data_IF_850010340730
#
_entry.id   IF_850010340730
#
_cell.length_a   1.000
_cell.length_b   1.000
_cell.length_c   1.000
_cell.angle_alpha   90.00
_cell.angle_beta   90.00
_cell.angle_gamma   90.00
#
_symmetry.space_group_name_H-M   'P 1'
#
loop_
_entity.id
_entity.type
_entity.pdbx_description
1 polymer ?
#
# COMPACT_ATOMS: atom_id res chain seq x y z
N UNK A 1 18.73 -6.29 13.82
CA UNK A 1 17.02 -6.14 13.88
C UNK A 1 16.16 -5.70 12.96
N UNK A 2 15.73 -5.92 11.80
CA UNK A 2 15.11 -5.01 11.17
C UNK A 2 13.64 -4.57 11.93
N UNK A 3 13.47 -3.15 11.61
CA UNK A 3 12.34 -2.45 12.41
C UNK A 3 11.04 -2.45 11.49
N UNK A 4 11.25 -1.51 10.38
CA UNK A 4 10.20 -1.74 9.75
C UNK A 4 9.77 -2.49 8.77
N UNK A 5 8.31 -2.94 8.45
CA UNK A 5 8.37 -3.67 7.34
C UNK A 5 7.05 -3.26 6.38
N UNK A 6 7.63 -2.60 5.27
CA UNK A 6 6.62 -2.24 4.32
C UNK A 6 5.91 -3.58 3.35
N UNK A 7 4.48 -2.83 3.14
CA UNK A 7 3.68 -4.20 3.11
C UNK A 7 2.70 -3.48 1.72
N UNK A 8 2.93 -4.12 0.36
CA UNK A 8 2.24 -3.83 -0.66
C UNK A 8 1.22 -4.56 -0.57
N UNK A 9 -0.29 -4.70 -0.38
CA UNK A 9 -1.73 -5.37 -0.88
C UNK A 9 -1.61 -5.61 -2.43
N UNK A 10 -1.48 -6.62 -2.84
CA UNK A 10 -1.80 -6.85 -4.38
C UNK A 10 -2.58 -8.19 -4.84
N UNK A 11 -3.83 -7.55 -4.72
CA UNK A 11 -4.89 -8.51 -5.16
C UNK A 11 -4.67 -9.28 -7.09
N UNK A 12 -5.71 -10.19 -7.03
CA UNK A 12 -5.32 -11.17 -7.84
C UNK A 12 -5.79 -10.24 -9.09
N UNK A 13 -4.86 -9.92 -10.19
CA UNK A 13 -4.80 -8.86 -11.35
C UNK A 13 -6.49 -8.61 -11.71
N UNK A 14 -7.34 -9.99 -12.18
CA UNK A 14 -8.06 -10.25 -12.88
C UNK A 14 -9.25 -9.96 -12.09
N UNK A 15 -9.32 -9.73 -10.68
CA UNK A 15 -10.79 -8.99 -10.21
C UNK A 15 -10.25 -7.52 -9.22
N UNK A 16 -9.15 -6.87 -10.11
CA UNK A 16 -9.08 -5.67 -9.33
C UNK A 16 -9.66 -4.45 -10.19
N UNK A 17 -9.83 -3.23 -9.75
CA UNK A 17 -10.23 -2.15 -10.94
C UNK A 17 -11.92 -2.42 -11.71
N UNK A 18 -12.64 -2.99 -11.00
CA UNK A 18 -13.97 -3.37 -11.41
C UNK A 18 -14.79 -2.42 -11.93
N UNK A 19 -14.39 -1.29 -11.40
CA UNK A 19 -15.47 0.04 -11.82
C UNK A 19 -14.54 0.39 -13.71
N UNK A 20 -13.52 0.21 -13.86
CA UNK A 20 -12.73 0.28 -15.26
C UNK A 20 -13.33 -0.89 -16.40
N UNK A 21 -13.89 -1.92 -15.88
CA UNK A 21 -14.30 -3.04 -16.80
C UNK A 21 -15.37 -2.86 -17.67
N UNK A 22 -16.13 -1.28 -17.47
CA UNK A 22 -17.03 -0.94 -18.38
C UNK A 22 -16.50 -0.32 -19.40
N UNK A 23 -14.94 0.18 -19.32
CA UNK A 23 -14.60 0.95 -20.69
C UNK A 23 -13.42 0.29 -21.11
N UNK A 24 -12.76 -0.48 -20.29
CA UNK A 24 -11.42 -0.90 -20.66
C UNK A 24 -11.62 -2.91 -20.81
N UNK A 25 -10.96 -3.25 -21.90
CA UNK A 25 -10.77 -4.55 -21.42
C UNK A 25 -9.82 -5.30 -20.71
N UNK A 26 -9.89 -6.57 -20.11
CA UNK A 26 -9.24 -7.36 -19.19
C UNK A 26 -8.04 -7.20 -19.23
N UNK A 27 -7.35 -7.33 -20.71
CA UNK A 27 -6.00 -7.09 -20.83
C UNK A 27 -4.94 -5.70 -20.85
N UNK A 28 -5.99 -4.65 -21.39
CA UNK A 28 -5.56 -2.65 -20.67
C UNK A 28 -5.83 -2.75 -19.17
N UNK A 29 -6.31 -3.51 -18.38
CA UNK A 29 -6.39 -3.59 -16.95
C UNK A 29 -5.63 -4.02 -16.30
N UNK A 30 -5.14 -5.49 -16.77
CA UNK A 30 -3.68 -6.24 -16.52
C UNK A 30 -2.76 -5.44 -16.31
N UNK A 31 -2.71 -4.72 -17.44
CA UNK A 31 -1.42 -3.98 -17.84
C UNK A 31 -1.35 -2.44 -16.92
N UNK A 32 -2.72 -2.31 -16.98
CA UNK A 32 -2.04 -0.86 -15.92
C UNK A 32 -2.27 -0.92 -14.50
N UNK A 33 -2.84 -2.52 -13.78
CA UNK A 33 -2.40 -2.77 -12.40
C UNK A 33 -0.99 -3.27 -12.45
N UNK A 34 -0.30 -3.84 -13.06
CA UNK A 34 1.03 -4.68 -13.10
C UNK A 34 1.56 -3.18 -13.16
N UNK A 35 1.49 -2.12 -13.92
CA UNK A 35 2.46 -1.45 -14.40
C UNK A 35 2.76 -0.11 -12.97
N UNK A 36 1.58 -0.22 -12.60
CA UNK A 36 0.94 0.74 -11.30
C UNK A 36 1.86 0.08 -9.61
N UNK A 37 1.76 -1.03 -10.26
CA UNK A 37 2.25 -2.12 -8.78
C UNK A 37 4.04 -2.02 -8.61
N UNK A 38 4.41 -2.29 -10.19
CA UNK A 38 5.70 -2.32 -10.69
C UNK A 38 6.40 -1.14 -10.08
N UNK A 39 5.81 -0.57 -10.78
CA UNK A 39 6.29 1.27 -10.55
C UNK A 39 6.67 1.68 -8.92
N UNK A 40 5.66 1.58 -8.19
CA UNK A 40 5.60 1.84 -6.43
C UNK A 40 7.02 1.02 -6.44
N UNK A 41 6.87 -0.42 -6.54
CA UNK A 41 7.46 -1.75 -6.04
C UNK A 41 8.99 -0.81 -6.11
N UNK A 42 9.48 -0.31 -7.47
CA UNK A 42 10.99 0.09 -8.05
C UNK A 42 11.11 1.26 -7.23
N UNK A 43 10.45 2.10 -6.87
CA UNK A 43 10.71 3.23 -5.85
C UNK A 43 10.88 2.80 -4.86
N UNK A 44 10.05 2.03 -4.10
CA UNK A 44 10.52 1.45 -2.93
C UNK A 44 11.44 1.08 -2.60
N UNK A 45 12.14 0.10 -3.72
CA UNK A 45 13.40 -0.70 -3.48
C UNK A 45 14.75 -0.12 -3.63
N UNK A 46 14.11 1.49 -4.77
CA UNK A 46 15.37 2.05 -4.70
C UNK A 46 15.58 3.07 -3.10
N UNK A 47 14.25 3.37 -2.66
CA UNK A 47 14.56 4.39 -1.35
C UNK A 47 15.16 2.89 -0.21
N UNK A 48 15.19 1.93 -0.13
CA UNK A 48 15.49 1.19 0.38
C UNK A 48 16.94 0.55 0.14
N UNK A 49 17.69 0.52 -0.59
CA UNK A 49 19.11 0.35 -1.18
C UNK A 49 20.03 0.81 -0.01
N UNK A 50 20.28 1.68 0.62
CA UNK A 50 21.08 2.38 1.81
C UNK A 50 20.43 1.59 2.95
N UNK A 51 19.43 1.58 3.07
CA UNK A 51 18.95 0.92 4.57
C UNK A 51 17.82 -0.51 4.77
N UNK A 52 18.15 -1.58 3.81
CA UNK A 52 18.18 -2.52 4.42
C UNK A 52 18.18 -3.72 5.43
N UNK A 53 19.26 -3.25 6.15
CA UNK A 53 19.19 -3.53 7.73
C UNK A 53 17.86 -3.16 8.16
N UNK A 54 17.26 -2.29 8.02
CA UNK A 54 16.31 -1.90 9.46
C UNK A 54 15.25 -1.77 8.27
N UNK A 55 14.91 -2.05 7.13
CA UNK A 55 13.36 -2.22 6.54
C UNK A 55 13.66 -3.13 5.78
N UNK A 56 12.37 -3.99 5.68
CA UNK A 56 12.04 -5.13 4.85
C UNK A 56 10.85 -4.83 3.57
N UNK A 57 10.85 -5.40 2.75
CA UNK A 57 9.47 -5.12 1.42
C UNK A 57 8.83 -6.48 1.27
N UNK A 58 7.58 -6.44 1.71
CA UNK A 58 6.77 -7.72 1.64
C UNK A 58 5.44 -7.38 0.50
N UNK A 59 5.52 -8.25 -0.49
CA UNK A 59 3.56 -8.09 -1.25
C UNK A 59 2.90 -9.32 -0.31
N UNK A 60 1.80 -8.59 0.06
CA UNK A 60 1.26 -9.04 0.65
C UNK A 60 -0.48 -9.69 -0.77
N UNK A 61 -0.11 -10.89 -0.82
CA UNK A 61 -0.88 -12.15 -1.62
C UNK A 61 -1.41 -12.95 -1.50
N UNK A 62 -2.81 -13.64 -1.78
CA UNK A 62 -2.76 -15.34 -1.89
C UNK A 62 -2.65 -15.41 -3.33
N UNK A 63 -2.38 -14.99 -4.39
CA UNK A 63 -2.51 -14.98 -5.69
C UNK A 63 -1.01 -16.00 -6.03
N UNK A 64 -1.19 -16.93 -6.64
CA UNK A 64 0.13 -17.14 -6.92
C UNK A 64 0.38 -16.59 -8.22
N UNK A 65 -0.29 -16.27 -8.68
CA UNK A 65 0.34 -15.40 -10.30
C UNK A 65 0.89 -14.20 -10.29
N UNK A 66 -0.06 -13.89 -8.75
CA UNK A 66 0.79 -12.53 -8.51
C UNK A 66 2.27 -12.62 -7.66
N UNK A 67 2.37 -13.69 -6.91
CA UNK A 67 3.82 -14.38 -6.85
C UNK A 67 4.77 -14.30 -7.83
N UNK A 68 4.44 -15.27 -9.03
CA UNK A 68 5.01 -15.65 -10.19
C UNK A 68 5.54 -14.27 -11.08
N UNK A 69 4.58 -13.44 -11.24
CA UNK A 69 5.34 -12.01 -11.76
C UNK A 69 6.10 -11.03 -11.11
N UNK A 70 6.69 -11.39 -9.82
CA UNK A 70 7.70 -10.93 -9.26
C UNK A 70 8.05 -11.43 -8.45
N UNK A 71 7.97 -13.02 -9.08
CA UNK A 71 9.22 -13.94 -8.00
C UNK A 71 10.88 -13.35 -8.49
N UNK A 72 11.24 -13.15 -9.84
CA UNK A 72 12.58 -12.06 -9.66
C UNK A 72 12.88 -10.71 -9.05
N UNK A 73 12.14 -10.52 -7.92
CA UNK A 73 12.34 -9.17 -7.38
C UNK A 73 12.97 -10.40 -5.79
N UNK A 74 13.66 -9.02 -5.04
CA UNK A 74 13.87 -9.44 -3.45
C UNK A 74 13.22 -9.08 -2.70
N UNK A 75 12.01 -9.82 -2.46
CA UNK A 75 10.69 -9.31 -1.60
C UNK A 75 10.59 -10.54 -1.47
N UNK A 76 9.85 -10.38 0.05
CA UNK A 76 8.75 -11.51 0.77
C UNK A 76 7.82 -10.90 0.38
N UNK A 77 6.86 -12.82 0.81
CA UNK A 77 5.74 -12.69 0.21
C UNK A 77 4.99 -13.05 1.54
N UNK A 78 4.14 -12.57 1.84
CA UNK A 78 3.08 -12.76 3.31
C UNK A 78 1.58 -13.24 2.66
N UNK A 79 1.34 -14.22 2.52
CA UNK A 79 0.15 -14.95 2.07
C UNK A 79 -0.64 -15.78 3.33
N UNK A 80 -1.72 -14.61 3.04
CA UNK A 80 -2.89 -15.29 3.83
C UNK A 80 -3.46 -16.44 3.37
N UNK A 81 -3.72 -17.53 4.00
CA UNK A 81 -4.72 -18.84 4.30
C UNK A 81 -5.95 -18.64 3.45
N UNK A 82 -6.53 -17.69 4.17
CA UNK A 82 -7.87 -17.96 3.45
C UNK A 82 -8.27 -16.04 2.48
N UNK A 83 -9.09 -16.16 1.96
CA UNK A 83 -9.50 -14.91 1.13
C UNK A 83 -10.64 -13.99 1.99
N UNK A 84 -9.85 -12.97 2.01
CA UNK A 84 -10.47 -11.77 3.09
C UNK A 84 -10.58 -10.82 2.45
N UNK A 85 -11.20 -10.11 3.36
CA UNK A 85 -11.54 -8.28 2.87
C UNK A 85 -9.94 -8.02 3.33
N UNK A 86 -9.42 -6.22 2.77
CA UNK A 86 -8.03 -5.87 2.93
C UNK A 86 -7.52 -5.71 4.41
N UNK A 87 -8.99 -5.53 5.07
CA UNK A 87 -8.70 -5.09 6.86
C UNK A 87 -8.29 -6.45 7.09
N UNK A 88 -8.89 -7.61 6.75
CA UNK A 88 -8.36 -9.32 7.22
C UNK A 88 -7.23 -9.48 6.98
N UNK A 89 -6.69 -9.38 5.75
CA UNK A 89 -5.39 -9.35 5.35
C UNK A 89 -4.13 -8.91 5.62
N UNK A 90 -4.72 -7.95 5.96
CA UNK A 90 -3.69 -6.42 6.53
C UNK A 90 -3.17 -6.56 8.18
N UNK A 91 -4.45 -6.85 8.81
CA UNK A 91 -4.32 -7.89 10.77
C UNK A 91 -3.89 -8.70 10.17
N UNK A 92 -4.24 -9.79 8.99
CA UNK A 92 -3.04 -10.96 9.22
C UNK A 92 -1.30 -10.81 9.25
N UNK A 93 -1.21 -9.46 8.26
CA UNK A 93 0.70 -9.40 7.99
C UNK A 93 0.55 -8.80 9.15
N UNK A 94 0.23 -8.00 10.08
CA UNK A 94 0.16 -7.22 11.32
C UNK A 94 0.83 -8.22 12.05
N UNK A 95 -0.06 -9.29 12.08
CA UNK A 95 0.18 -10.62 13.63
C UNK A 95 1.44 -11.38 12.75
N UNK A 96 1.68 -11.32 11.35
CA UNK A 96 2.87 -11.75 11.07
C UNK A 96 4.36 -11.03 11.01
N UNK A 97 3.82 -10.09 11.15
CA UNK A 97 5.37 -9.00 11.57
C UNK A 97 5.51 -8.68 12.85
N UNK A 98 4.59 -8.78 13.65
CA UNK A 98 5.08 -9.51 15.07
C UNK A 98 5.90 -10.64 15.57
N UNK A 99 5.41 -11.54 14.98
CA UNK A 99 6.77 -12.49 14.98
C UNK A 99 7.42 -12.82 14.42
N UNK A 100 7.64 -12.01 13.50
CA UNK A 100 8.99 -11.78 12.80
C UNK A 100 9.86 -10.69 13.31
N UNK A 101 9.41 -10.05 14.33
CA UNK A 101 9.88 -9.06 15.58
C UNK A 101 9.98 -7.84 15.05
N UNK A 102 9.51 -6.91 13.99
CA UNK A 102 9.17 -5.88 13.38
C UNK A 102 8.99 -5.15 14.51
N UNK A 103 9.06 -3.79 14.49
CA UNK A 103 8.26 -2.56 14.97
C UNK A 103 7.21 -1.63 14.92
N UNK A 104 7.21 -1.91 13.03
CA UNK A 104 6.38 -0.94 13.17
C UNK A 104 6.02 -1.26 11.33
N UNK A 105 5.01 -1.14 10.90
CA UNK A 105 4.74 -1.59 9.17
C UNK A 105 4.17 -0.38 8.68
N UNK A 106 4.41 -0.52 7.35
CA UNK A 106 4.13 0.37 6.69
C UNK A 106 3.08 0.25 5.42
N UNK A 107 2.14 0.51 5.71
CA UNK A 107 1.10 -0.14 4.35
C UNK A 107 1.27 0.92 3.14
N UNK A 108 1.35 0.50 1.84
CA UNK A 108 0.65 1.20 0.74
C UNK A 108 -0.04 0.58 -0.14
N UNK A 109 -1.20 0.93 -0.79
CA UNK A 109 -1.75 0.75 -1.80
C UNK A 109 -0.71 0.24 -3.20
N UNK A 110 -1.24 -0.80 -3.66
CA UNK A 110 -0.89 -0.24 -5.02
C UNK A 110 -0.81 0.07 -6.40
N UNK A 111 -2.24 0.42 -5.90
CA UNK A 111 -2.77 1.24 -6.98
C UNK A 111 -2.14 2.92 -7.17
N UNK A 112 -1.40 3.36 -6.79
CA UNK A 112 -0.91 4.86 -6.50
C UNK A 112 -0.75 5.41 -8.00
N UNK A 113 -1.21 6.52 -8.07
CA UNK A 113 -1.21 6.55 -9.42
C UNK A 113 0.29 7.23 -9.98
N UNK A 114 1.14 7.41 -9.32
CA UNK A 114 2.51 8.16 -9.55
C UNK A 114 3.13 8.56 -8.35
N UNK A 115 3.56 7.71 -7.26
CA UNK A 115 3.83 8.15 -6.24
C UNK A 115 5.47 8.38 -5.82
N UNK A 116 6.04 10.13 -5.69
CA UNK A 116 6.92 10.64 -5.74
C UNK A 116 7.76 9.90 -4.71
N UNK A 117 9.36 9.82 -4.82
CA UNK A 117 9.93 9.14 -3.71
C UNK A 117 10.05 10.16 -2.71
N UNK A 118 9.96 11.32 -2.42
CA UNK A 118 10.19 12.10 -1.28
C UNK A 118 8.86 11.92 -0.80
N UNK A 119 7.77 11.87 -1.45
CA UNK A 119 6.03 11.47 -0.29
C UNK A 119 6.58 9.95 -0.24
N UNK A 120 7.23 9.33 -0.45
CA UNK A 120 7.08 8.06 0.29
C UNK A 120 8.27 7.93 1.15
N UNK A 121 9.56 8.70 0.88
CA UNK A 121 10.41 9.08 1.83
C UNK A 121 9.92 9.28 2.60
N UNK A 122 9.11 10.25 2.92
CA UNK A 122 8.57 10.63 4.15
C UNK A 122 7.54 10.59 4.89
N UNK A 123 6.93 9.20 4.38
CA UNK A 123 5.64 8.14 5.26
C UNK A 123 6.52 7.16 5.51
N UNK A 124 7.15 6.26 4.42
CA UNK A 124 7.91 5.26 5.07
C UNK A 124 9.17 5.39 6.06
N UNK A 125 10.02 6.83 6.22
CA UNK A 125 11.11 6.78 6.77
C UNK A 125 10.72 7.82 7.98
N UNK A 126 9.65 8.11 8.16
CA UNK A 126 8.98 8.75 9.42
C UNK A 126 9.51 8.38 10.52
N UNK A 127 9.74 9.27 11.86
CA UNK A 127 10.54 8.88 12.99
C UNK A 127 9.18 7.86 14.02
N UNK A 128 9.08 6.94 13.78
CA UNK A 128 7.97 6.01 14.49
C UNK A 128 8.38 5.98 16.38
N UNK A 129 7.29 6.66 17.00
CA UNK A 129 7.36 6.32 18.61
C UNK A 129 6.39 5.34 18.71
N UNK A 130 7.00 4.86 19.96
CA UNK A 130 5.81 3.84 20.52
C UNK A 130 4.17 4.34 20.47
N UNK A 131 3.13 3.17 19.92
CA UNK A 131 1.78 3.37 20.25
C UNK A 131 1.46 4.87 19.10
N UNK A 132 1.85 5.05 18.04
CA UNK A 132 2.18 5.60 17.14
C UNK A 132 1.83 5.14 15.33
N UNK A 133 0.88 5.84 14.79
CA UNK A 133 0.52 5.84 13.73
C UNK A 133 0.31 7.27 12.93
N UNK A 134 0.98 6.84 11.57
CA UNK A 134 1.24 7.81 10.36
C UNK A 134 0.39 7.49 9.61
N UNK A 135 -0.84 8.41 8.82
CA UNK A 135 -1.59 8.07 8.27
C UNK A 135 -1.65 9.09 7.13
N UNK A 136 -1.64 8.35 5.82
CA UNK A 136 -2.25 9.25 4.76
C UNK A 136 -3.71 8.95 3.98
N UNK A 137 -4.48 10.57 3.86
CA UNK A 137 -6.00 10.20 3.31
C UNK A 137 -5.72 9.81 1.52
N UNK A 138 -6.31 9.42 0.92
CA UNK A 138 -6.72 9.43 -0.15
C UNK A 138 -7.80 10.51 -0.54
N UNK A 139 -7.75 11.02 -1.97
CA UNK A 139 -9.20 12.45 -2.22
C UNK A 139 -10.33 11.81 -2.16
N UNK A 140 -10.59 10.42 -1.84
CA UNK A 140 -12.04 9.56 -1.97
C UNK A 140 -12.40 9.85 -0.60
N UNK A 141 -11.36 10.26 0.68
CA UNK A 141 -11.56 9.84 1.97
C UNK A 141 -11.25 8.27 2.66
N UNK A 142 -10.65 7.72 1.69
CA UNK A 142 -10.08 5.94 2.05
C UNK A 142 -8.89 6.45 2.43
N UNK A 143 -8.00 5.60 2.68
CA UNK A 143 -6.23 5.43 3.12
C UNK A 143 -5.41 4.82 2.00
N UNK A 144 -4.39 6.17 1.77
CA UNK A 144 -3.86 5.42 0.42
C UNK A 144 -2.49 5.35 1.53
N UNK A 145 -1.93 5.78 2.43
CA UNK A 145 -1.15 4.89 3.35
C UNK A 145 -1.14 4.80 4.96
N UNK A 146 -0.23 3.98 5.59
CA UNK A 146 -0.97 3.84 7.17
C UNK A 146 0.70 3.08 7.73
N UNK A 147 1.47 3.91 8.19
CA UNK A 147 2.82 3.46 8.93
C UNK A 147 2.29 3.44 10.84
N UNK A 148 2.71 2.21 11.08
CA UNK A 148 1.79 2.14 12.44
C UNK A 148 3.18 1.56 12.91
N UNK A 149 3.21 1.50 14.53
CA UNK A 149 4.04 0.73 15.38
C UNK A 149 3.04 -0.22 15.97
N UNK A 150 4.11 -1.43 15.89
CA UNK A 150 3.18 -2.83 15.96
C UNK A 150 3.71 -3.54 17.68
N UNK A 151 2.96 -4.38 18.52
CA UNK A 151 2.02 -5.03 18.31
C UNK A 151 1.04 -3.21 18.25
N UNK A 152 -0.40 -3.45 17.59
CA UNK A 152 -1.23 -2.28 17.93
C UNK A 152 -2.85 -3.15 18.46
N UNK A 153 -3.04 -2.22 19.13
CA UNK A 153 -4.73 -2.12 18.94
C UNK A 153 -5.81 -1.40 18.05
N UNK A 154 -5.09 -1.16 16.54
CA UNK A 154 -5.85 -0.76 15.81
C UNK A 154 -6.45 -1.59 15.12
N UNK A 155 -7.92 -1.45 15.06
CA UNK A 155 -8.91 -2.06 14.33
C UNK A 155 -8.36 -2.00 12.83
N UNK A 156 -7.63 -2.32 11.81
CA UNK A 156 -7.76 -2.12 10.63
C UNK A 156 -9.03 -1.92 9.77
N UNK A 157 -9.52 -0.63 9.11
CA UNK A 157 -11.18 -0.70 8.18
C UNK A 157 -10.95 0.25 7.18
N UNK A 158 -10.46 -0.50 6.41
CA UNK A 158 -10.18 -0.64 4.96
C UNK A 158 -11.77 -0.28 3.84
N UNK A 159 -11.60 0.29 3.03
CA UNK A 159 -13.16 0.79 2.14
C UNK A 159 -13.70 1.91 2.18
N UNK A 160 -14.52 2.61 2.01
CA UNK A 160 -15.42 3.72 2.54
C UNK A 160 -15.08 3.84 3.57
N UNK A 161 -14.67 6.19 3.44
CA UNK A 161 -14.53 6.56 4.66
C UNK A 161 -13.27 6.08 5.59
N UNK A 162 -12.29 5.06 4.97
CA UNK A 162 -11.48 4.43 5.87
C UNK A 162 -10.95 5.22 6.72
N UNK A 163 -10.22 6.74 6.47
CA UNK A 163 -9.88 7.26 6.58
C UNK A 163 -10.24 7.86 8.09
N UNK A 164 -11.07 8.50 8.41
CA UNK A 164 -12.06 8.79 8.87
C UNK A 164 -12.38 7.67 10.26
N UNK A 165 -12.47 6.30 9.88
CA UNK A 165 -12.89 5.19 10.28
C UNK A 165 -11.52 4.90 11.11
N UNK A 166 -10.38 4.67 10.87
CA UNK A 166 -8.71 4.70 11.33
C UNK A 166 -9.00 6.08 12.43
N UNK A 167 -8.81 7.06 11.45
CA UNK A 167 -8.52 8.33 13.02
C UNK A 167 -9.56 7.73 14.18
N UNK A 168 -10.64 7.26 14.12
CA UNK A 168 -11.76 7.91 15.54
C UNK A 168 -11.50 6.13 15.86
N UNK A 169 -11.01 5.49 15.15
CA UNK A 169 -10.38 3.85 16.57
C UNK A 169 -9.28 4.39 17.05
N UNK A 170 -8.21 4.81 16.16
CA UNK A 170 -7.01 5.39 16.85
C UNK A 170 -6.84 6.58 18.23
N UNK A 171 -7.93 7.32 17.86
CA UNK A 171 -8.17 8.12 19.19
C UNK A 171 -8.85 7.09 20.06
N UNK A 172 -10.11 6.17 20.03
CA UNK A 172 -10.80 5.40 21.05
C UNK A 172 -9.54 4.58 21.90
N UNK A 173 -8.40 4.30 20.93
CA UNK A 173 -7.74 3.35 21.82
C UNK A 173 -6.09 4.18 21.95
N UNK A 174 -6.37 5.12 22.01
CA UNK A 174 -5.07 6.52 22.44
C UNK A 174 -4.23 6.35 21.65
N UNK A 175 -3.99 5.86 20.67
CA UNK A 175 -2.71 6.07 19.56
C UNK A 175 -2.46 7.58 18.97
N UNK A 176 -1.33 7.99 19.66
CA UNK A 176 -0.66 9.20 18.97
C UNK A 176 -0.54 8.73 17.46
N UNK A 177 -1.31 9.95 16.78
CA UNK A 177 -2.05 10.13 14.94
C UNK A 177 -1.20 11.48 14.85
N UNK A 178 -0.20 10.93 13.23
CA UNK A 178 0.18 11.74 12.56
C UNK A 178 -0.42 11.95 11.48
N UNK A 179 -1.19 13.21 10.77
CA UNK A 179 -1.82 13.44 9.23
C UNK A 179 -0.60 13.67 8.32
N UNK A 180 -0.42 12.63 7.43
CA UNK A 180 0.29 13.52 5.82
C UNK A 180 -0.47 13.68 5.04
N UNK A 181 -0.66 15.03 4.59
CA UNK A 181 -1.04 15.02 3.30
C UNK A 181 -0.02 14.96 1.83
N UNK A 182 0.27 14.17 1.18
CA UNK A 182 0.89 13.70 0.51
C UNK A 182 0.67 13.43 -0.75
N UNK A 183 0.73 14.86 -1.43
CA UNK A 183 0.32 14.93 -2.60
C UNK A 183 0.15 13.62 -3.77
N UNK A 184 1.08 13.16 -4.10
CA UNK A 184 1.47 12.07 -4.91
C UNK A 184 0.87 10.47 -4.17
N UNK A 185 0.76 10.81 -2.98
CA UNK A 185 0.35 9.29 -2.36
C UNK A 185 -1.18 9.33 -2.29
N UNK A 186 -1.57 10.74 -2.22
CA UNK A 186 -3.09 10.98 -2.38
C UNK A 186 -3.74 10.22 -3.60
N UNK A 187 -3.37 10.03 -4.54
CA UNK A 187 -3.76 10.07 -5.48
C UNK A 187 -3.71 8.70 -6.38
N UNK A 188 -5.03 7.62 -6.01
CA UNK A 188 -5.18 6.22 -6.60
C UNK A 188 -5.96 6.41 -8.06
N UNK A 189 -5.73 5.60 -8.89
CA UNK A 189 -6.16 4.96 -10.17
C UNK A 189 -7.35 4.29 -10.03
N UNK A 190 -8.52 4.44 -9.09
CA UNK A 190 -9.57 3.93 -9.25
C UNK A 190 -10.89 3.66 -10.30
N UNK A 191 -11.02 4.89 -11.12
CA UNK A 191 -11.72 4.88 -12.39
C UNK A 191 -11.35 5.24 -13.16
N UNK A 192 -12.11 5.56 -14.28
CA UNK A 192 -11.50 6.54 -15.73
C UNK A 192 -11.58 7.46 -15.82
N UNK A 193 -11.97 8.00 -14.58
CA UNK A 193 -11.51 9.73 -14.41
C UNK A 193 -9.74 9.69 -13.97
N UNK A 194 -9.70 8.80 -12.85
CA UNK A 194 -8.25 8.79 -12.70
C UNK A 194 -7.50 7.98 -13.82
N UNK A 195 -7.67 7.84 -14.26
CA UNK A 195 -6.92 7.58 -15.53
C UNK A 195 -6.63 8.09 -16.63
N UNK A 196 -7.72 9.22 -17.18
CA UNK A 196 -7.52 10.50 -17.46
C UNK A 196 -6.85 11.06 -16.95
N UNK A 197 -7.24 11.30 -15.90
CA UNK A 197 -6.32 12.60 -14.90
C UNK A 197 -4.57 11.78 -14.67
N UNK A 198 -4.38 10.73 -14.75
CA UNK A 198 -3.61 10.32 -14.60
C UNK A 198 -2.31 10.57 -16.23
N UNK A 199 -3.37 9.90 -17.37
CA UNK A 199 -2.38 10.02 -18.82
C UNK A 199 -2.11 11.67 -19.03
N UNK A 200 -3.02 12.81 -18.41
CA UNK A 200 -2.85 13.69 -18.81
C UNK A 200 -1.17 14.06 -18.04
N UNK A 201 -1.79 13.80 -17.36
CA UNK A 201 -0.31 14.07 -16.20
C UNK A 201 0.85 13.60 -16.82
N UNK A 202 1.01 12.04 -17.16
CA UNK A 202 1.93 11.43 -18.04
C UNK A 202 1.47 10.77 -18.95
N UNK A 203 1.69 11.59 -20.27
CA UNK A 203 1.24 10.98 -21.60
C UNK A 203 1.42 10.05 -22.16
N UNK A 204 2.82 9.41 -21.49
CA UNK A 204 3.33 8.12 -21.80
C UNK A 204 3.22 7.08 -21.28
N UNK A 205 2.45 7.56 -20.07
CA UNK A 205 2.18 6.19 -19.10
C UNK A 205 1.87 5.03 -19.70
N UNK A 206 0.95 5.43 -20.68
CA UNK A 206 0.12 3.55 -21.24
C UNK A 206 1.39 2.86 -22.29
N UNK A 207 2.52 3.60 -22.48
CA UNK A 207 3.06 3.09 -24.09
C UNK A 207 3.91 2.90 -23.98
N UNK A 208 4.84 2.61 -22.51
CA UNK A 208 5.86 1.86 -22.16
C UNK A 208 5.50 0.31 -21.37
#
# INVERSE_FOLDING_TARGET
MKKTLIIVPINEISVAKSRLRKSFSQEAINKLVFKLSSQLLDRVEVLLVKFKSCYDLAILTECNKVKSLYKSRNILYISPQKKGTLSEKVSFAERWAVKKNYKSICILPSDLANPTLEDLRDIIFFPMEENMMVICPSYNNGTNALHITIPTNLKFSYGLNSFKKHLTIAKKNKIKTKILYLNSIQFDVDNEKDLIELTQKEPYFLDN
#
